data_IF_613501324853
#
_entry.id   IF_613501324853
#
_cell.length_a   1.000
_cell.length_b   1.000
_cell.length_c   1.000
_cell.angle_alpha   90.00
_cell.angle_beta   90.00
_cell.angle_gamma   90.00
#
_symmetry.space_group_name_H-M   'P 1'
#
loop_
_entity.id
_entity.type
_entity.pdbx_description
1 polymer ?
#
# COMPACT_ATOMS: atom_id res chain seq x y z
N UNK A 1 -9.65 1.33 35.88
CA UNK A 1 -8.25 1.34 35.48
C UNK A 1 -8.44 -0.12 34.44
N UNK A 2 -8.12 -1.39 34.79
CA UNK A 2 -7.66 -2.53 34.33
C UNK A 2 -8.32 -2.52 32.61
N UNK A 3 -9.79 -1.88 32.56
CA UNK A 3 -10.50 -2.04 31.23
C UNK A 3 -10.48 -1.31 30.17
N UNK A 4 -9.80 -0.30 30.58
CA UNK A 4 -9.51 0.84 29.73
C UNK A 4 -8.09 0.72 28.78
N UNK A 5 -7.04 0.00 29.53
CA UNK A 5 -5.90 -0.25 29.22
C UNK A 5 -5.75 -1.47 28.39
N UNK A 6 -6.69 -2.10 28.71
CA UNK A 6 -6.93 -3.83 27.79
C UNK A 6 -7.64 -2.91 26.33
N UNK A 7 -8.61 -2.16 26.16
CA UNK A 7 -9.32 -1.73 25.08
C UNK A 7 -8.22 -1.00 24.78
N UNK A 8 -7.56 0.09 25.03
CA UNK A 8 -6.53 0.50 23.99
C UNK A 8 -5.25 0.01 23.48
N UNK A 9 -4.65 -1.59 23.82
CA UNK A 9 -4.21 -2.23 24.24
C UNK A 9 -4.35 -3.13 22.39
N UNK A 10 -5.73 -3.75 22.59
CA UNK A 10 -6.61 -4.25 21.53
C UNK A 10 -6.82 -3.11 20.19
N UNK A 11 -6.75 -1.76 20.14
CA UNK A 11 -7.19 -0.80 19.51
C UNK A 11 -5.78 -0.34 18.73
N UNK A 12 -4.79 -0.50 19.38
CA UNK A 12 -3.67 -0.36 18.90
C UNK A 12 -3.17 -1.71 18.19
N UNK A 13 -3.42 -2.78 18.54
CA UNK A 13 -2.21 -4.24 17.99
C UNK A 13 -3.48 -4.36 16.75
N UNK A 14 -4.72 -3.82 17.09
CA UNK A 14 -5.24 -4.27 15.72
C UNK A 14 -4.87 -3.31 14.47
N UNK A 15 -4.67 -2.05 15.06
CA UNK A 15 -4.34 -1.11 13.95
C UNK A 15 -3.07 -1.35 13.72
N UNK A 16 -2.15 -1.67 14.02
CA UNK A 16 -0.28 -2.67 13.79
C UNK A 16 -0.65 -3.55 12.47
N UNK A 17 -1.49 -4.31 12.74
CA UNK A 17 -1.92 -5.72 12.22
C UNK A 17 -2.76 -5.13 11.08
N UNK A 18 -3.61 -4.25 11.08
CA UNK A 18 -4.40 -4.12 9.50
C UNK A 18 -3.47 -2.92 8.96
N UNK A 19 -2.02 -2.19 9.60
CA UNK A 19 -0.91 -1.57 9.08
C UNK A 19 -0.36 -3.01 8.23
N UNK A 20 -0.39 -3.86 8.73
CA UNK A 20 1.11 -4.76 8.13
C UNK A 20 2.32 -4.52 8.96
N UNK A 21 1.90 -3.56 10.02
CA UNK A 21 3.43 -3.14 10.43
C UNK A 21 3.76 -4.40 11.88
N UNK A 22 4.92 -4.91 11.86
CA UNK A 22 5.11 -5.62 12.66
C UNK A 22 5.87 -4.63 14.00
N UNK A 23 4.73 -5.19 15.35
CA UNK A 23 5.27 -4.53 16.09
C UNK A 23 4.54 -5.40 17.34
N UNK A 24 5.24 -5.38 18.77
CA UNK A 24 4.05 -6.02 19.96
C UNK A 24 3.79 -4.72 20.88
N UNK A 25 2.69 -4.98 20.76
CA UNK A 25 1.97 -4.19 21.77
C UNK A 25 1.82 -4.85 22.94
N UNK A 26 1.90 -4.29 24.22
CA UNK A 26 1.62 -4.18 25.63
C UNK A 26 1.06 -3.15 26.52
N UNK A 27 0.27 -3.47 27.55
CA UNK A 27 0.10 -2.73 28.66
C UNK A 27 1.10 -2.03 29.05
N UNK A 28 1.08 -0.81 29.17
CA UNK A 28 1.67 0.12 30.08
C UNK A 28 2.03 0.03 31.59
N UNK A 29 3.12 0.09 32.25
CA UNK A 29 3.04 -0.01 33.60
C UNK A 29 1.98 1.53 33.85
N UNK A 30 1.58 1.61 35.30
CA UNK A 30 0.43 2.42 35.67
C UNK A 30 0.32 4.26 35.60
N UNK A 31 2.01 4.68 35.04
CA UNK A 31 1.30 5.93 34.27
C UNK A 31 1.70 5.82 32.57
N UNK A 32 1.59 4.70 32.01
CA UNK A 32 1.75 4.57 30.44
C UNK A 32 0.75 3.60 30.29
N UNK A 33 -0.57 4.33 29.46
CA UNK A 33 -1.80 3.76 29.01
C UNK A 33 -0.95 2.37 28.25
N UNK A 34 -0.43 2.46 26.96
CA UNK A 34 0.16 1.47 26.25
C UNK A 34 1.92 1.69 25.83
N UNK A 35 2.56 0.45 25.67
CA UNK A 35 3.89 0.47 25.18
C UNK A 35 3.98 -0.47 23.81
N UNK A 36 4.95 0.11 23.02
CA UNK A 36 4.63 -0.58 21.52
C UNK A 36 6.66 -0.83 21.52
N UNK A 37 6.52 -2.02 21.45
CA UNK A 37 8.15 -2.11 20.66
C UNK A 37 8.35 -2.49 18.78
N UNK A 38 8.54 -2.01 18.04
CA UNK A 38 8.66 -1.17 16.81
C UNK A 38 9.84 -2.62 16.24
N UNK A 39 9.66 -3.38 15.66
CA UNK A 39 10.52 -4.56 14.89
C UNK A 39 10.75 -4.07 13.21
N UNK A 40 9.70 -3.51 12.50
CA UNK A 40 9.85 -2.51 11.24
C UNK A 40 10.39 -1.28 11.14
N UNK A 41 11.07 -1.22 10.30
CA UNK A 41 11.38 0.72 10.27
C UNK A 41 10.28 1.10 9.60
N UNK A 42 9.97 2.55 9.75
CA UNK A 42 8.85 3.13 9.86
C UNK A 42 9.71 4.60 9.09
N UNK A 43 8.85 5.04 7.63
CA UNK A 43 9.55 6.22 7.20
C UNK A 43 9.09 7.67 8.12
N UNK A 44 8.31 7.33 9.21
CA UNK A 44 8.26 8.97 10.30
C UNK A 44 8.94 9.38 10.58
N UNK A 45 9.89 8.65 10.98
CA UNK A 45 11.17 9.14 11.85
C UNK A 45 12.42 8.13 11.80
N UNK A 46 13.52 8.81 11.65
CA UNK A 46 14.64 7.85 11.60
C UNK A 46 14.74 6.82 13.00
N UNK A 47 15.28 5.54 12.36
CA UNK A 47 15.26 4.67 13.40
C UNK A 47 16.28 4.84 14.60
N UNK A 48 15.83 5.41 15.05
CA UNK A 48 16.29 5.88 16.78
C UNK A 48 15.39 6.48 17.75
N UNK A 49 15.44 6.15 18.98
CA UNK A 49 14.83 6.69 19.85
C UNK A 49 14.23 7.99 20.44
N UNK A 50 15.35 8.75 20.15
CA UNK A 50 15.76 10.39 19.81
C UNK A 50 14.76 10.87 18.81
N UNK A 51 15.08 10.40 17.75
CA UNK A 51 14.13 10.74 16.07
C UNK A 51 12.97 10.75 16.87
N UNK A 52 12.32 9.27 17.29
CA UNK A 52 11.26 9.05 17.80
C UNK A 52 10.50 10.10 18.97
N UNK A 53 10.93 10.38 19.63
CA UNK A 53 10.52 11.41 20.62
C UNK A 53 10.30 12.43 19.90
N UNK A 54 11.52 12.97 19.13
CA UNK A 54 11.05 14.05 18.64
C UNK A 54 9.79 14.66 17.52
N UNK A 55 9.82 13.08 16.62
CA UNK A 55 8.58 13.11 16.00
C UNK A 55 7.48 12.89 17.00
N UNK A 56 7.35 12.93 17.86
CA UNK A 56 6.05 12.61 18.97
C UNK A 56 5.81 14.40 19.46
N UNK A 57 6.85 14.64 19.76
CA UNK A 57 7.25 15.94 20.09
C UNK A 57 6.38 16.81 19.52
N UNK A 58 6.86 16.80 17.90
CA UNK A 58 6.41 18.22 17.12
C UNK A 58 4.94 17.44 16.85
N UNK A 59 4.70 16.69 16.85
CA UNK A 59 3.02 16.06 16.57
C UNK A 59 2.09 15.81 17.55
N UNK A 60 2.87 16.70 18.99
CA UNK A 60 2.06 16.64 20.18
C UNK A 60 1.15 15.74 20.36
N UNK A 61 2.31 14.41 20.75
CA UNK A 61 1.60 12.77 21.01
C UNK A 61 2.65 12.49 22.30
N UNK A 62 1.70 12.62 23.10
CA UNK A 62 2.18 12.43 24.98
C UNK A 62 3.08 11.47 25.20
N UNK A 63 4.18 11.01 24.77
CA UNK A 63 4.83 9.91 24.71
C UNK A 63 6.30 9.64 24.28
N UNK A 64 7.05 8.82 25.20
CA UNK A 64 8.82 9.02 24.95
C UNK A 64 8.89 7.35 24.08
N UNK A 65 9.99 7.31 23.31
CA UNK A 65 10.50 6.58 23.12
C UNK A 65 12.29 6.10 23.57
N UNK A 66 12.15 4.75 23.85
CA UNK A 66 13.71 4.59 24.49
C UNK A 66 14.13 3.22 22.94
N UNK A 67 15.57 2.96 23.09
CA UNK A 67 15.64 2.09 22.83
C UNK A 67 16.05 0.73 23.84
N UNK A 68 15.47 -0.47 23.04
CA UNK A 68 15.47 -1.72 24.07
C UNK A 68 16.82 -1.82 24.35
N UNK A 69 17.76 -2.03 25.93
CA UNK A 69 19.23 -2.45 25.97
C UNK A 69 19.46 -3.82 25.15
N UNK A 70 18.63 -4.99 24.81
CA UNK A 70 18.97 -6.29 24.81
C UNK A 70 18.42 -6.54 23.13
N UNK A 71 17.76 -5.99 22.90
CA UNK A 71 16.92 -6.22 21.20
C UNK A 71 17.45 -4.93 20.58
N UNK A 72 17.71 -4.33 21.20
CA UNK A 72 18.07 -2.44 20.06
C UNK A 72 16.74 -2.12 19.30
N UNK A 73 15.70 -2.47 19.24
CA UNK A 73 14.28 -2.03 18.98
C UNK A 73 13.54 -1.14 19.69
N UNK A 74 13.46 -0.01 18.88
CA UNK A 74 12.82 1.19 19.55
C UNK A 74 11.50 0.55 20.36
N UNK A 75 11.14 1.05 21.59
CA UNK A 75 10.35 0.96 22.02
C UNK A 75 9.49 1.80 22.28
N UNK A 76 8.48 2.11 22.11
CA UNK A 76 7.20 3.88 22.44
C UNK A 76 6.40 3.58 23.40
N UNK A 77 6.43 4.43 24.51
CA UNK A 77 5.79 4.54 25.65
C UNK A 77 4.30 6.15 25.43
N UNK A 78 3.19 4.92 25.28
CA UNK A 78 2.33 6.48 25.11
C UNK A 78 1.61 6.69 26.67
N UNK A 79 1.28 7.95 26.95
CA UNK A 79 0.84 8.03 28.47
C UNK A 79 -1.00 8.08 28.35
N UNK A 80 -1.24 8.36 27.35
CA UNK A 80 -2.92 9.25 27.15
C UNK A 80 -3.87 8.26 26.27
N UNK A 81 -4.69 8.49 26.17
CA UNK A 81 -5.68 7.63 25.11
C UNK A 81 -5.33 8.25 23.70
N UNK A 82 -5.53 10.02 24.35
CA UNK A 82 -5.36 11.16 22.67
C UNK A 82 -4.36 10.96 22.59
N UNK A 83 -3.25 10.84 23.39
CA UNK A 83 -1.79 9.90 22.52
C UNK A 83 -2.28 8.79 21.85
N UNK A 84 -2.90 7.92 22.30
CA UNK A 84 -2.74 6.78 21.26
C UNK A 84 -3.35 6.71 19.88
N UNK A 85 -4.27 7.95 19.75
CA UNK A 85 -5.31 8.01 18.41
C UNK A 85 -4.68 8.61 18.01
N UNK A 86 -3.66 9.49 18.25
CA UNK A 86 -3.27 10.56 17.55
C UNK A 86 -1.82 9.97 16.97
N UNK A 87 -0.79 8.83 17.49
CA UNK A 87 -0.43 8.14 17.02
C UNK A 87 -0.59 6.98 16.08
N UNK A 88 -2.01 6.63 16.66
CA UNK A 88 -2.63 5.72 15.18
C UNK A 88 -2.89 6.60 14.04
N UNK A 89 -3.60 7.94 14.24
CA UNK A 89 -3.42 8.81 13.20
C UNK A 89 -3.09 9.11 12.33
N UNK A 90 -1.88 9.44 12.99
CA UNK A 90 -0.26 9.95 12.12
C UNK A 90 0.31 8.54 11.49
N UNK A 91 0.52 8.15 12.31
CA UNK A 91 1.61 6.70 12.05
C UNK A 91 0.77 5.91 11.06
N UNK A 92 -0.15 5.38 11.43
CA UNK A 92 -0.73 4.08 10.94
C UNK A 92 -1.79 4.37 9.66
N UNK A 93 -2.50 5.21 10.18
CA UNK A 93 -4.07 5.26 9.21
C UNK A 93 -3.47 5.22 7.75
N UNK A 94 -2.27 5.98 7.49
CA UNK A 94 -1.46 5.76 5.94
C UNK A 94 -1.16 4.81 5.17
N UNK A 95 -0.92 3.73 5.93
CA UNK A 95 -0.15 2.43 5.92
C UNK A 95 -1.76 1.10 5.93
N UNK A 96 -2.54 1.90 7.03
CA UNK A 96 -3.77 0.95 6.98
C UNK A 96 -5.09 1.49 5.34
N UNK A 97 -4.87 2.43 5.31
CA UNK A 97 -5.51 2.92 3.72
C UNK A 97 -4.70 2.17 2.71
N UNK A 98 -3.07 2.49 2.73
CA UNK A 98 -2.83 2.01 1.40
C UNK A 98 -2.91 0.48 1.20
N UNK A 99 -2.73 -0.35 2.27
CA UNK A 99 -3.16 -1.91 2.02
C UNK A 99 -4.35 -1.99 2.03
N UNK A 100 -5.40 -1.43 2.63
CA UNK A 100 -6.91 -1.63 2.60
C UNK A 100 -6.87 -1.35 0.89
N UNK A 101 -6.56 -0.20 0.33
CA UNK A 101 -6.69 0.06 -1.18
C UNK A 101 -6.00 -1.03 -1.96
N UNK A 102 -4.58 -1.73 -1.82
CA UNK A 102 -3.98 -2.54 -2.57
C UNK A 102 -5.01 -4.02 -2.38
N UNK A 103 -5.61 -4.52 -0.87
CA UNK A 103 -6.36 -5.22 -1.19
C UNK A 103 -7.54 -5.62 -1.94
N UNK A 104 -8.53 -4.41 -2.05
CA UNK A 104 -9.13 -3.85 -2.96
C UNK A 104 -9.32 -3.98 -4.00
N UNK A 105 -7.65 -3.42 -4.68
CA UNK A 105 -7.60 -3.52 -6.33
C UNK A 105 -6.89 -5.24 -6.54
N UNK A 106 -6.40 -5.85 -5.37
CA UNK A 106 -6.05 -7.58 -5.37
C UNK A 106 -7.12 -8.13 -6.03
N UNK A 107 -8.31 -7.95 -5.04
CA UNK A 107 -9.39 -8.81 -4.99
C UNK A 107 -10.30 -8.24 -6.43
N UNK A 108 -10.29 -6.75 -6.63
CA UNK A 108 -11.04 -6.42 -7.75
C UNK A 108 -10.40 -7.16 -9.59
N UNK A 109 -9.06 -7.28 -9.20
CA UNK A 109 -8.83 -7.54 -9.97
C UNK A 109 -8.61 -9.00 -10.43
N UNK A 110 -8.68 -10.02 -9.17
CA UNK A 110 -8.96 -11.50 -8.95
C UNK A 110 -9.88 -11.87 -9.15
N UNK A 111 -11.28 -11.00 -9.65
CA UNK A 111 -12.65 -10.94 -9.60
C UNK A 111 -12.64 -11.18 -11.10
N UNK A 112 -11.35 -10.99 -12.30
CA UNK A 112 -11.32 -10.64 -13.49
C UNK A 112 -10.40 -11.95 -14.00
N UNK A 113 -9.81 -13.12 -13.01
CA UNK A 113 -9.15 -14.12 -13.29
C UNK A 113 -7.55 -13.51 -13.93
N UNK A 114 -7.05 -12.45 -13.84
CA UNK A 114 -5.80 -11.22 -13.97
C UNK A 114 -4.92 -11.66 -12.63
N UNK A 115 -3.68 -12.13 -13.89
CA UNK A 115 -2.46 -12.86 -12.94
C UNK A 115 -2.10 -11.21 -12.63
N UNK A 116 -1.83 -10.49 -11.41
CA UNK A 116 -1.38 -9.52 -11.23
C UNK A 116 -0.89 -9.47 -9.76
N UNK A 117 0.61 -9.07 -9.50
CA UNK A 117 1.12 -8.89 -8.15
C UNK A 117 0.79 -7.38 -7.89
N UNK A 118 0.10 -7.34 -6.36
CA UNK A 118 -0.14 -5.79 -5.68
C UNK A 118 0.90 -5.57 -4.85
N UNK A 119 1.48 -4.82 -4.61
CA UNK A 119 2.69 -4.35 -3.76
C UNK A 119 2.39 -3.13 -2.85
N UNK A 120 3.24 -2.57 -1.91
CA UNK A 120 2.90 -1.55 -0.79
C UNK A 120 4.14 -1.46 -1.00
N UNK A 121 4.42 0.37 -1.38
CA UNK A 121 5.33 0.60 -0.61
C UNK A 121 5.31 1.22 0.42
N UNK A 122 5.38 1.13 1.92
CA UNK A 122 5.52 1.84 3.00
C UNK A 122 6.55 3.18 3.01
N UNK A 123 7.22 3.77 2.23
CA UNK A 123 8.29 4.64 2.44
C UNK A 123 7.43 5.75 1.65
N UNK A 124 6.93 5.58 0.59
CA UNK A 124 6.27 6.42 -0.33
C UNK A 124 4.34 6.22 -0.41
N UNK A 125 3.89 5.66 0.36
CA UNK A 125 2.74 5.33 0.35
C UNK A 125 2.22 5.13 -0.61
N UNK A 126 2.97 3.98 -1.82
CA UNK A 126 2.47 3.69 -3.01
C UNK A 126 2.19 2.54 -3.16
N UNK A 127 0.90 2.50 -4.03
CA UNK A 127 0.89 0.77 -4.74
C UNK A 127 1.37 0.31 -5.64
N UNK A 128 2.07 -0.25 -5.99
CA UNK A 128 2.78 -0.54 -7.12
C UNK A 128 2.20 -2.27 -7.86
N UNK A 129 1.28 -2.08 -8.87
CA UNK A 129 0.59 -3.11 -9.71
C UNK A 129 1.64 -3.86 -11.01
N UNK A 130 1.77 -5.26 -10.23
CA UNK A 130 2.44 -5.42 -11.89
C UNK A 130 1.78 -6.70 -12.54
N UNK A 131 1.49 -5.73 -14.04
CA UNK A 131 0.30 -6.71 -14.61
C UNK A 131 1.62 -7.56 -15.34
N UNK A 132 1.11 -9.04 -14.82
CA UNK A 132 1.96 -9.97 -15.58
C UNK A 132 1.56 -10.92 -16.46
N UNK A 133 2.10 -10.66 -17.91
CA UNK A 133 1.26 -11.40 -19.48
C UNK A 133 1.97 -12.45 -18.92
N UNK A 134 1.22 -13.96 -18.93
CA UNK A 134 1.10 -14.95 -19.23
C UNK A 134 1.26 -15.16 -21.22
N UNK A 135 1.68 -16.63 -21.20
CA UNK A 135 1.79 -16.89 -22.86
C UNK A 135 0.67 -16.44 -23.45
N UNK A 136 -0.32 -16.67 -23.04
CA UNK A 136 -1.76 -16.57 -23.75
C UNK A 136 -2.50 -15.09 -22.99
N UNK A 137 -2.54 -14.38 -22.08
CA UNK A 137 -3.01 -14.03 -22.10
C UNK A 137 -2.27 -12.11 -21.42
N UNK A 138 -2.57 -11.34 -22.45
CA UNK A 138 -1.99 -9.73 -21.97
C UNK A 138 -2.87 -9.40 -20.87
N UNK A 139 -2.73 -9.42 -19.56
CA UNK A 139 -3.02 -8.66 -18.72
C UNK A 139 -3.39 -7.09 -18.49
N UNK A 140 -2.55 -6.57 -19.14
CA UNK A 140 -2.33 -4.89 -19.64
C UNK A 140 -3.20 -4.89 -20.08
N UNK A 141 -3.74 -5.29 -21.61
CA UNK A 141 -4.55 -4.99 -22.51
C UNK A 141 -6.30 -5.54 -21.71
N UNK A 142 -6.12 -6.54 -21.23
CA UNK A 142 -7.65 -6.74 -20.28
C UNK A 142 -8.00 -5.71 -19.32
N UNK A 143 -6.70 -5.21 -18.33
CA UNK A 143 -7.02 -4.05 -17.67
C UNK A 143 -7.51 -3.34 -18.30
N UNK A 144 -6.86 -2.23 -19.67
CA UNK A 144 -7.84 -1.65 -20.32
C UNK A 144 -8.75 -1.58 -20.90
N UNK A 145 -9.65 -3.02 -20.98
CA UNK A 145 -10.55 -3.04 -21.45
C UNK A 145 -11.44 -2.57 -20.07
N UNK A 146 -11.44 -2.97 -18.99
CA UNK A 146 -11.95 -3.14 -17.60
C UNK A 146 -12.11 -1.81 -17.38
N UNK A 147 -11.22 -0.74 -17.82
CA UNK A 147 -11.23 1.00 -17.80
C UNK A 147 -12.20 1.03 -18.50
N UNK A 148 -12.21 0.82 -19.83
CA UNK A 148 -13.63 1.18 -20.96
C UNK A 148 -12.45 1.60 -22.32
N UNK A 149 -11.24 0.91 -22.25
CA UNK A 149 -10.62 1.10 -23.40
C UNK A 149 -10.10 -0.19 -24.61
N UNK A 150 -10.64 -0.56 -24.69
CA UNK A 150 -11.19 -2.34 -25.48
C UNK A 150 -9.95 -1.80 -26.44
N UNK A 151 -8.62 -2.84 -26.85
CA UNK A 151 -7.80 -2.60 -28.38
C UNK A 151 -6.56 -1.12 -27.44
N UNK A 152 -6.20 -1.10 -26.70
CA UNK A 152 -5.73 0.05 -26.46
C UNK A 152 -4.12 -0.33 -26.91
N UNK A 153 -3.70 -1.69 -27.04
CA UNK A 153 -2.41 -2.12 -28.05
C UNK A 153 -2.98 -1.88 -29.51
N UNK A 154 -3.81 -1.84 -29.85
CA UNK A 154 -4.12 -1.55 -31.98
C UNK A 154 -3.16 -0.85 -32.20
N UNK A 155 -2.40 -1.85 -33.26
CA UNK A 155 -0.99 -1.36 -33.87
C UNK A 155 -0.29 -1.37 -33.32
N UNK A 156 0.07 -1.97 -31.93
CA UNK A 156 1.17 -2.55 -31.17
C UNK A 156 1.92 -3.95 -31.52
N UNK A 157 2.81 -4.13 -31.40
CA UNK A 157 3.89 -5.08 -31.52
C UNK A 157 4.42 -5.84 -30.32
N UNK A 158 3.27 -6.01 -29.39
CA UNK A 158 4.15 -6.27 -27.84
C UNK A 158 5.39 -7.14 -27.68
N UNK A 159 5.59 -7.72 -28.91
CA UNK A 159 7.12 -8.86 -29.05
C UNK A 159 8.00 -7.49 -28.88
N UNK A 160 7.74 -6.25 -29.11
CA UNK A 160 9.09 -5.41 -29.38
C UNK A 160 9.02 -4.48 -27.85
N UNK A 161 9.89 -4.43 -26.84
CA UNK A 161 10.18 -3.49 -26.36
C UNK A 161 9.75 -2.12 -26.14
N UNK A 162 10.05 -1.12 -27.23
CA UNK A 162 9.64 -0.08 -27.58
C UNK A 162 8.28 0.19 -27.54
N UNK A 163 7.25 -0.77 -28.78
CA UNK A 163 5.96 -0.78 -28.34
C UNK A 163 5.08 -1.64 -26.98
N UNK A 164 6.36 -2.15 -26.05
CA UNK A 164 5.87 -2.36 -24.95
C UNK A 164 5.89 -0.82 -23.97
N UNK A 165 6.39 0.09 -24.20
CA UNK A 165 6.79 1.20 -23.72
C UNK A 165 5.76 2.38 -24.25
N UNK A 166 5.38 1.84 -25.44
CA UNK A 166 4.02 2.89 -25.83
C UNK A 166 2.76 2.47 -25.18
N UNK A 167 2.44 0.99 -25.27
CA UNK A 167 1.52 0.90 -24.16
C UNK A 167 1.60 0.88 -23.09
N UNK A 168 2.87 1.04 -22.46
CA UNK A 168 2.55 1.60 -20.70
C UNK A 168 2.33 2.86 -20.96
N UNK A 169 2.93 3.66 -21.40
CA UNK A 169 2.52 5.53 -21.56
C UNK A 169 0.57 5.24 -22.08
N UNK A 170 0.55 4.74 -22.93
CA UNK A 170 -1.31 4.77 -23.37
C UNK A 170 -2.01 4.53 -21.70
N UNK A 171 -1.76 3.66 -21.08
CA UNK A 171 -2.16 2.91 -19.76
C UNK A 171 -2.20 4.09 -19.18
N UNK A 172 -1.08 4.59 -18.61
CA UNK A 172 -0.43 6.25 -17.92
C UNK A 172 -2.20 6.84 -18.29
N UNK A 173 -2.09 7.32 -19.61
CA UNK A 173 -3.02 8.16 -20.14
C UNK A 173 -4.28 8.25 -19.58
N UNK A 174 -4.88 6.03 -19.84
CA UNK A 174 -6.01 6.06 -19.80
C UNK A 174 -6.38 5.42 -18.06
N UNK A 175 -5.27 5.53 -17.29
CA UNK A 175 -5.52 5.41 -15.74
C UNK A 175 -5.79 6.94 -15.18
N UNK A 176 -4.42 7.71 -15.92
CA UNK A 176 -4.86 9.31 -15.38
C UNK A 176 -6.52 9.86 -15.76
N UNK A 177 -6.87 9.43 -16.57
CA UNK A 177 -8.37 9.71 -16.99
C UNK A 177 -9.24 8.75 -16.09
N UNK A 178 -8.93 7.71 -15.78
CA UNK A 178 -9.92 7.69 -14.61
C UNK A 178 -10.06 7.80 -13.64
N UNK A 179 -8.35 7.77 -12.66
CA UNK A 179 -8.54 8.30 -11.59
C UNK A 179 -8.41 9.97 -11.52
N UNK A 180 -8.49 10.88 -12.84
CA UNK A 180 -8.56 12.14 -12.54
C UNK A 180 -7.25 12.62 -12.27
N UNK A 181 -5.98 12.20 -12.02
CA UNK A 181 -5.31 12.64 -11.33
C UNK A 181 -4.13 12.06 -12.23
N UNK A 182 -2.60 12.28 -11.96
CA UNK A 182 -1.52 11.68 -12.85
C UNK A 182 -1.18 10.22 -12.38
N UNK A 183 -1.74 9.37 -13.08
CA UNK A 183 -0.73 7.94 -12.91
C UNK A 183 0.76 7.48 -13.80
N UNK A 184 1.39 6.82 -13.36
CA UNK A 184 2.35 6.36 -13.89
C UNK A 184 2.86 4.72 -14.36
N UNK A 185 3.19 4.69 -15.45
CA UNK A 185 2.95 3.29 -15.93
C UNK A 185 4.64 3.16 -16.00
N UNK A 186 5.22 2.24 -16.11
CA UNK A 186 6.34 1.79 -16.75
C UNK A 186 6.95 0.37 -17.02
N UNK A 187 7.59 0.15 -18.27
CA UNK A 187 7.75 -1.20 -18.39
C UNK A 187 8.96 -1.52 -17.73
N UNK A 188 8.96 -2.62 -16.84
CA UNK A 188 10.46 -3.33 -16.14
C UNK A 188 10.82 -4.47 -17.18
N UNK A 189 11.95 -4.54 -17.74
CA UNK A 189 12.29 -5.75 -18.67
C UNK A 189 12.13 -6.90 -17.72
N UNK A 190 12.30 -7.81 -18.47
CA UNK A 190 11.92 -9.19 -17.83
C UNK A 190 13.82 -9.71 -17.93
N UNK A 191 13.84 -10.97 -17.39
CA UNK A 191 14.85 -11.89 -17.35
C UNK A 191 14.68 -12.79 -18.29
N UNK A 192 15.78 -14.04 -18.25
CA UNK A 192 15.42 -15.09 -19.17
C UNK A 192 14.34 -15.70 -18.87
N UNK A 193 14.02 -15.78 -17.57
CA UNK A 193 13.04 -16.45 -16.84
C UNK A 193 11.70 -16.12 -16.33
N UNK A 194 11.56 -14.21 -16.54
CA UNK A 194 10.05 -13.55 -17.00
C UNK A 194 10.19 -12.90 -18.27
N UNK A 195 8.95 -12.49 -18.54
CA UNK A 195 8.65 -11.67 -19.48
C UNK A 195 8.90 -10.19 -19.29
N UNK A 196 8.81 -9.49 -20.18
CA UNK A 196 8.86 -7.74 -19.94
C UNK A 196 7.54 -7.22 -19.43
N UNK A 197 7.57 -6.68 -18.55
CA UNK A 197 6.07 -6.51 -17.22
C UNK A 197 5.70 -4.87 -17.58
N UNK A 198 4.84 -4.75 -17.34
CA UNK A 198 4.12 -3.59 -17.22
C UNK A 198 4.29 -3.16 -15.62
N UNK A 199 4.31 -2.31 -14.91
CA UNK A 199 3.86 -1.43 -13.50
C UNK A 199 3.18 -0.43 -13.65
N UNK A 200 2.37 -0.47 -12.87
CA UNK A 200 1.15 0.79 -12.10
C UNK A 200 1.64 1.26 -11.03
N UNK A 201 2.48 2.80 -10.31
CA UNK A 201 2.48 3.22 -9.56
C UNK A 201 0.87 4.08 -9.36
N UNK A 202 0.36 4.30 -8.02
CA UNK A 202 -0.34 5.02 -7.43
C UNK A 202 -0.56 4.92 -6.72
N UNK A 203 -1.66 5.84 -6.09
CA UNK A 203 -1.47 6.05 -4.66
C UNK A 203 -2.97 5.39 -3.99
N UNK A 204 -3.74 5.28 -2.97
CA UNK A 204 -4.55 4.70 -2.07
C UNK A 204 -6.30 5.12 -3.10
N UNK A 205 -5.99 6.77 -3.34
CA UNK A 205 -6.99 7.22 -3.88
C UNK A 205 -6.80 7.07 -5.25
N UNK A 206 -6.52 6.93 -6.09
CA UNK A 206 -6.13 6.41 -7.61
C UNK A 206 -6.55 4.89 -7.79
N UNK A 207 -5.89 4.11 -6.28
CA UNK A 207 -6.18 2.74 -6.44
C UNK A 207 -8.16 2.67 -6.05
N UNK A 208 -8.33 3.41 -5.00
CA UNK A 208 -10.14 3.24 -4.70
C UNK A 208 -10.36 3.77 -6.13
N UNK A 209 -10.38 4.77 -6.82
CA UNK A 209 -11.69 4.84 -7.82
C UNK A 209 -11.20 4.08 -9.30
N UNK A 210 -9.83 3.17 -9.27
CA UNK A 210 -9.88 2.22 -10.50
C UNK A 210 -10.68 1.22 -9.93
N UNK A 211 -10.72 0.58 -8.36
CA UNK A 211 -11.59 -0.70 -8.08
C UNK A 211 -12.92 -0.17 -8.59
N UNK A 212 -13.67 1.27 -8.29
CA UNK A 212 -14.78 1.28 -8.61
C UNK A 212 -14.95 1.21 -9.91
N UNK A 213 -13.94 1.47 -10.79
CA UNK A 213 -14.32 1.52 -12.32
C UNK A 213 -14.30 -0.39 -12.79
N UNK A 214 -13.41 -0.44 -12.21
CA UNK A 214 -12.93 -2.53 -12.54
C UNK A 214 -14.27 -3.06 -12.04
N UNK A 215 -15.04 -2.77 -10.77
CA UNK A 215 -16.48 -2.80 -10.21
C UNK A 215 -17.17 -2.97 -11.43
N UNK A 216 -17.67 -1.94 -12.00
CA UNK A 216 -18.50 -1.43 -12.32
C UNK A 216 -18.47 -1.85 -14.25
N UNK A 217 -17.34 -1.53 -14.29
CA UNK A 217 -16.83 -1.92 -15.83
C UNK A 217 -17.69 -2.80 -16.55
N UNK A 218 -18.01 -3.04 -17.85
CA UNK A 218 -18.88 -4.16 -18.68
C UNK A 218 -17.75 -5.23 -18.24
N UNK A 219 -18.34 -5.85 -18.01
CA UNK A 219 -17.80 -7.70 -18.38
C UNK A 219 -17.41 -7.95 -19.45
N UNK A 220 -15.88 -7.50 -19.76
CA UNK A 220 -15.12 -7.71 -20.86
C UNK A 220 -15.87 -9.34 -21.32
N UNK A 221 -16.76 -9.46 -22.31
CA UNK A 221 -16.42 -11.23 -22.92
C UNK A 221 -15.21 -11.55 -23.61
N UNK A 222 -14.58 -12.43 -22.55
CA UNK A 222 -12.97 -12.77 -22.62
C UNK A 222 -12.78 -13.38 -24.08
N UNK A 223 -12.84 -13.09 -25.35
CA UNK A 223 -12.23 -13.64 -26.53
C UNK A 223 -11.27 -14.76 -26.62
N UNK A 224 -11.61 -15.67 -26.00
CA UNK A 224 -10.82 -17.02 -26.71
C UNK A 224 -10.70 -16.94 -28.20
#
# INVERSE_FOLDING_TARGET
MNGEHTALHDRLDTAFRQAGVEANVQAGPAQVAVSVTLYSRLPAFAHTAEAATAWMCDNGIDGEARLDPETFHIVIALRTEPAVDRFTDLLLTPHIQTRTAAISLAEALGAHTLFTSVHTDLATHTIKVELNDNADVLTAVTVAGLLGAPGLDRGLDLTRTKQLHRLAERLSWLVTGVTGSFAYAETVPGCAHDPDQITLILNSDQVLRLVDRIRTGPLSEIRT
#
